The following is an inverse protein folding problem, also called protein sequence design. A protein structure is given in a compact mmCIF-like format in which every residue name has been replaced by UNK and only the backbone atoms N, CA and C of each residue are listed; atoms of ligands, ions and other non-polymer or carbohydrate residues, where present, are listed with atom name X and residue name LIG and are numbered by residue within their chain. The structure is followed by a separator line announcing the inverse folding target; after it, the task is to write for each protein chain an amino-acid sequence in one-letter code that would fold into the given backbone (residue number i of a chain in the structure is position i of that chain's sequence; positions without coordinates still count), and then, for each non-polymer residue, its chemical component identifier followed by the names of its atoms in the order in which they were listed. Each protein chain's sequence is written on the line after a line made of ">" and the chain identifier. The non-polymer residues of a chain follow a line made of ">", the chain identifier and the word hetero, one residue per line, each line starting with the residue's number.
data_IF_154709848130
#
_entry.id   IF_154709848130
#
_cell.length_a   1.000
_cell.length_b   1.000
_cell.length_c   1.000
_cell.angle_alpha   90.00
_cell.angle_beta   90.00
_cell.angle_gamma   90.00
#
_symmetry.space_group_name_H-M   'P 1'
#
loop_
_entity.id
_entity.type
_entity.pdbx_description
1 polymer ?
#
# COMPACT_ATOMS: atom_id res chain seq x y z
N UNK A 1 5.01 -17.34 -32.76
CA UNK A 1 5.30 -16.81 -31.57
C UNK A 1 3.96 -15.76 -31.43
N UNK A 2 3.38 -15.54 -30.09
CA UNK A 2 2.29 -15.08 -30.07
C UNK A 2 2.90 -14.09 -28.56
N UNK A 3 2.61 -12.56 -28.61
CA UNK A 3 3.07 -11.65 -27.77
C UNK A 3 1.59 -10.66 -27.04
N UNK A 4 1.94 -11.43 -26.25
CA UNK A 4 1.00 -10.55 -25.26
C UNK A 4 1.12 -9.68 -24.29
N UNK A 5 0.05 -8.56 -23.65
CA UNK A 5 0.65 -7.84 -22.49
C UNK A 5 0.62 -8.76 -21.40
N UNK A 6 1.48 -8.46 -19.96
CA UNK A 6 1.84 -9.08 -18.61
C UNK A 6 0.52 -9.62 -18.09
N UNK A 7 -0.48 -8.83 -18.43
CA UNK A 7 -1.85 -8.46 -17.27
C UNK A 7 -3.08 -7.92 -17.90
N UNK A 8 -3.77 -8.42 -17.94
CA UNK A 8 -5.26 -7.77 -17.96
C UNK A 8 -5.26 -6.27 -18.47
N UNK A 9 -5.53 -5.04 -19.53
CA UNK A 9 -5.26 -4.12 -19.53
C UNK A 9 -6.77 -3.07 -19.08
N UNK A 10 -7.95 -3.75 -18.28
CA UNK A 10 -9.34 -3.51 -18.49
C UNK A 10 -9.55 -2.81 -16.68
N UNK A 11 -8.79 -3.10 -16.01
CA UNK A 11 -8.85 -2.63 -14.74
C UNK A 11 -7.04 -2.11 -13.92
N UNK A 12 -6.82 -1.42 -15.37
CA UNK A 12 -5.54 -0.76 -14.83
C UNK A 12 -5.20 0.54 -15.35
N UNK A 13 -5.10 1.68 -14.99
CA UNK A 13 -4.82 2.97 -15.17
C UNK A 13 -4.20 2.57 -16.70
N UNK A 14 -4.95 3.59 -17.39
CA UNK A 14 -4.69 4.01 -18.71
C UNK A 14 -3.50 4.75 -19.33
N UNK A 15 -3.32 6.24 -19.45
CA UNK A 15 -1.85 6.51 -19.60
C UNK A 15 -1.40 6.69 -18.84
N UNK A 16 0.36 6.76 -18.75
CA UNK A 16 1.64 7.35 -17.39
C UNK A 16 1.12 9.04 -17.75
N UNK A 17 0.66 9.10 -18.85
CA UNK A 17 0.79 10.83 -19.19
C UNK A 17 0.03 11.46 -17.91
N UNK A 18 -1.45 10.64 -18.15
CA UNK A 18 -1.95 11.85 -17.38
C UNK A 18 -1.66 12.17 -15.92
N UNK A 19 -0.76 11.32 -15.17
CA UNK A 19 -0.22 11.52 -14.01
C UNK A 19 0.69 13.02 -13.61
N UNK A 20 0.01 13.99 -14.11
CA UNK A 20 0.48 15.05 -13.94
C UNK A 20 1.29 15.48 -12.42
N UNK A 21 0.74 15.13 -11.69
CA UNK A 21 1.39 15.30 -10.25
C UNK A 21 2.63 14.26 -9.26
N UNK A 22 2.96 13.32 -10.41
CA UNK A 22 3.84 11.90 -10.18
C UNK A 22 5.44 12.66 -10.60
N UNK A 23 6.19 12.44 -9.78
CA UNK A 23 7.63 12.37 -10.27
C UNK A 23 7.70 11.82 -11.41
N UNK A 24 8.75 12.68 -12.04
CA UNK A 24 8.96 12.47 -13.02
C UNK A 24 9.85 11.15 -13.26
N UNK A 25 10.49 10.84 -12.59
CA UNK A 25 11.61 9.70 -12.74
C UNK A 25 10.81 8.68 -12.42
N UNK A 26 9.81 8.67 -11.37
CA UNK A 26 9.04 7.43 -11.55
C UNK A 26 7.83 7.43 -12.44
N UNK A 27 7.54 8.18 -13.08
CA UNK A 27 6.95 8.41 -14.56
C UNK A 27 7.36 7.21 -15.62
N UNK A 28 8.87 7.26 -15.70
CA UNK A 28 9.43 7.06 -16.90
C UNK A 28 9.72 5.45 -16.04
N UNK A 29 9.45 4.89 -14.92
CA UNK A 29 9.63 3.29 -14.54
C UNK A 29 8.51 2.81 -15.22
N UNK A 30 7.11 3.49 -15.20
CA UNK A 30 5.74 2.68 -15.48
C UNK A 30 5.35 2.59 -16.56
N UNK A 31 4.46 1.45 -16.75
CA UNK A 31 3.91 1.14 -18.14
C UNK A 31 2.51 1.10 -17.55
N UNK A 32 1.64 2.15 -18.19
CA UNK A 32 -0.24 1.73 -18.07
C UNK A 32 -0.25 0.93 -19.24
N UNK A 33 -1.72 1.02 -19.53
CA UNK A 33 -2.69 0.12 -20.51
C UNK A 33 -1.88 1.03 -21.86
N UNK A 34 -1.43 2.26 -22.07
CA UNK A 34 -1.28 2.54 -23.75
C UNK A 34 0.01 2.11 -23.68
N UNK A 35 0.98 2.74 -22.93
CA UNK A 35 2.41 1.92 -23.22
C UNK A 35 2.25 0.43 -22.74
N UNK A 36 1.72 -0.78 -22.28
CA UNK A 36 1.69 -1.74 -22.68
C UNK A 36 1.75 -2.53 -24.11
N UNK A 37 0.48 -1.37 -25.00
CA UNK A 37 -0.26 -1.59 -25.87
C UNK A 37 1.18 -1.76 -27.06
N UNK A 38 1.63 -0.42 -26.98
CA UNK A 38 3.10 0.46 -27.48
C UNK A 38 4.18 -1.28 -27.17
N UNK A 39 4.79 -1.62 -26.18
CA UNK A 39 5.25 -2.64 -25.82
C UNK A 39 4.76 -3.41 -26.69
N UNK A 40 3.89 -4.13 -27.00
CA UNK A 40 3.81 -5.15 -27.81
C UNK A 40 3.76 -4.85 -29.40
N UNK A 41 3.12 -3.94 -29.84
CA UNK A 41 3.74 -3.74 -31.02
C UNK A 41 5.22 -3.13 -31.28
N UNK A 42 6.05 -2.72 -30.27
CA UNK A 42 7.46 -2.57 -30.11
C UNK A 42 8.10 -3.86 -30.32
N UNK A 43 7.21 -4.91 -29.58
CA UNK A 43 7.92 -6.39 -29.87
C UNK A 43 7.47 -7.48 -31.27
N UNK A 44 6.47 -7.09 -31.44
CA UNK A 44 5.86 -7.45 -33.07
C UNK A 44 6.66 -6.72 -33.95
N UNK A 45 6.76 -5.69 -34.17
CA UNK A 45 8.12 -5.20 -35.02
C UNK A 45 9.42 -5.26 -35.07
N UNK A 46 10.17 -5.42 -33.81
CA UNK A 46 11.19 -6.28 -33.48
C UNK A 46 11.41 -7.75 -34.22
N UNK A 47 10.17 -8.41 -33.84
CA UNK A 47 9.70 -9.79 -34.17
C UNK A 47 10.25 -9.89 -35.93
N UNK A 48 9.62 -8.98 -36.75
CA UNK A 48 9.30 -8.95 -37.92
C UNK A 48 10.66 -8.43 -38.77
N UNK A 49 10.60 -6.86 -37.67
CA UNK A 49 11.87 -6.35 -39.22
C UNK A 49 12.91 -6.28 -38.64
N UNK A 50 13.65 -7.25 -37.47
CA UNK A 50 14.24 -7.45 -36.30
C UNK A 50 15.02 -6.64 -35.38
N UNK A 51 15.79 -7.08 -34.42
CA UNK A 51 15.96 -6.06 -33.31
C UNK A 51 16.48 -4.57 -33.36
N UNK A 52 17.37 -4.24 -34.42
CA UNK A 52 17.75 -3.29 -35.28
C UNK A 52 16.54 -2.24 -35.28
N UNK A 53 15.58 -2.44 -35.81
CA UNK A 53 14.38 -1.47 -35.85
C UNK A 53 13.76 -1.16 -34.26
N UNK A 54 14.36 -1.50 -33.24
CA UNK A 54 13.91 -1.30 -32.14
C UNK A 54 14.64 -1.36 -30.74
N UNK A 55 15.77 -0.77 -31.31
CA UNK A 55 16.99 -0.74 -30.71
C UNK A 55 17.02 0.63 -30.02
N UNK A 56 16.23 1.81 -29.83
CA UNK A 56 15.94 3.10 -29.15
C UNK A 56 15.41 2.56 -28.33
N UNK A 57 13.97 1.79 -28.46
CA UNK A 57 13.08 1.42 -27.41
C UNK A 57 13.51 0.13 -26.38
N UNK A 58 14.70 -0.81 -26.86
CA UNK A 58 15.26 -1.47 -26.06
C UNK A 58 16.61 -0.49 -25.38
N UNK A 59 17.31 0.54 -25.69
CA UNK A 59 18.13 1.35 -25.04
C UNK A 59 17.32 2.13 -24.05
N UNK A 60 16.30 2.96 -24.15
CA UNK A 60 15.32 3.77 -23.29
C UNK A 60 14.68 2.62 -22.08
N UNK A 61 14.26 1.18 -22.24
CA UNK A 61 14.05 0.50 -21.21
C UNK A 61 15.36 -0.03 -20.08
N UNK A 62 16.61 -0.03 -20.75
CA UNK A 62 17.74 -0.35 -20.22
C UNK A 62 18.34 0.71 -19.41
N UNK A 63 17.91 2.26 -19.82
CA UNK A 63 17.99 3.24 -19.02
C UNK A 63 17.43 3.34 -18.06
N UNK A 64 15.66 3.13 -18.36
CA UNK A 64 14.67 3.23 -16.97
C UNK A 64 15.05 1.96 -15.62
N UNK A 65 15.68 0.79 -16.61
CA UNK A 65 15.70 -0.17 -15.45
C UNK A 65 16.87 -0.28 -14.93
N UNK A 66 18.20 0.56 -15.04
CA UNK A 66 19.40 0.96 -14.73
C UNK A 66 19.11 2.03 -13.82
N UNK A 67 18.43 2.99 -14.01
CA UNK A 67 18.17 4.19 -13.08
C UNK A 67 16.85 3.85 -11.83
N UNK A 68 16.23 2.89 -11.92
CA UNK A 68 15.32 2.29 -10.83
C UNK A 68 16.18 1.26 -10.03
N UNK A 69 17.36 1.33 -10.84
CA UNK A 69 18.10 -0.20 -9.78
C UNK A 69 19.00 0.78 -9.12
N UNK A 70 19.23 1.56 -9.36
CA UNK A 70 20.06 2.86 -8.35
C UNK A 70 19.40 3.60 -7.65
N UNK A 71 18.06 3.77 -7.97
CA UNK A 71 17.28 4.80 -7.60
C UNK A 71 16.89 4.61 -5.39
N UNK A 72 17.70 5.51 -4.92
CA UNK A 72 17.21 5.99 -3.27
C UNK A 72 15.62 4.90 -3.20
N UNK A 73 16.18 3.96 -2.00
CA UNK A 73 15.05 3.41 -1.51
C UNK A 73 14.54 2.18 -2.31
N UNK A 74 14.79 2.07 -3.88
CA UNK A 74 14.03 0.57 -3.93
C UNK A 74 15.00 -0.40 -3.89
N UNK A 75 15.66 -0.09 -3.81
CA UNK A 75 17.33 -1.57 -3.20
C UNK A 75 17.88 -0.91 -1.95
N UNK A 76 17.03 -1.64 -0.57
CA UNK A 76 18.10 -1.55 0.66
C UNK A 76 18.86 -2.51 1.22
N UNK A 77 20.20 -2.38 1.07
CA UNK A 77 20.75 -3.83 1.58
C UNK A 77 20.98 -3.97 2.75
N UNK A 78 20.12 -3.21 3.77
CA UNK A 78 20.08 -3.82 5.09
C UNK A 78 18.63 -4.78 5.19
N UNK A 79 17.80 -3.93 4.58
CA UNK A 79 16.51 -4.71 4.43
C UNK A 79 16.51 -5.80 3.57
N UNK A 80 17.49 -5.99 2.67
CA UNK A 80 18.02 -7.18 1.88
C UNK A 80 18.85 -8.46 2.77
N UNK A 81 19.24 -7.88 3.64
CA UNK A 81 20.37 -8.64 4.71
C UNK A 81 19.59 -9.67 5.77
N UNK A 82 18.74 -8.39 5.88
CA UNK A 82 17.43 -8.83 7.22
C UNK A 82 17.14 -10.05 6.52
N UNK A 83 16.06 -9.65 5.65
CA UNK A 83 15.45 -10.92 4.60
C UNK A 83 16.18 -11.91 4.40
N UNK A 84 17.67 -11.95 4.20
CA UNK A 84 18.46 -13.14 3.44
C UNK A 84 18.72 -13.92 4.64
N UNK A 85 18.73 -13.48 5.92
CA UNK A 85 19.02 -13.92 7.73
C UNK A 85 17.42 -14.69 7.54
N UNK A 86 16.59 -14.68 7.10
CA UNK A 86 14.95 -15.16 7.74
C UNK A 86 15.05 -16.92 7.26
N UNK A 87 15.02 -17.34 8.41
CA UNK A 87 15.31 -19.20 8.87
C UNK A 87 13.79 -19.37 8.68
N UNK A 88 13.90 -20.69 8.55
CA UNK A 88 12.30 -21.40 8.90
C UNK A 88 12.28 -21.32 10.17
N UNK A 89 12.39 -21.24 10.69
CA UNK A 89 12.45 -20.91 12.73
C UNK A 89 11.43 -20.08 12.80
N UNK A 90 12.21 -18.83 12.06
CA UNK A 90 11.34 -17.37 12.26
C UNK A 90 10.05 -16.98 11.12
N UNK A 91 9.77 -17.84 10.66
CA UNK A 91 8.82 -18.12 9.72
C UNK A 91 7.71 -19.11 10.40
N UNK A 92 7.70 -19.83 11.50
CA UNK A 92 7.00 -20.79 12.22
C UNK A 92 6.66 -20.26 12.87
N UNK A 93 5.17 -20.38 13.77
CA UNK A 93 4.51 -19.88 14.62
C UNK A 93 5.30 -20.76 16.15
N UNK A 94 5.16 -20.28 17.21
CA UNK A 94 5.18 -21.12 18.29
C UNK A 94 4.38 -21.95 18.48
N UNK A 95 4.60 -23.14 19.31
CA UNK A 95 3.58 -24.25 19.39
C UNK A 95 2.53 -24.02 19.56
N UNK A 96 1.73 -24.63 19.53
CA UNK A 96 -0.04 -24.66 19.70
C UNK A 96 -0.34 -24.21 21.46
N UNK A 97 0.44 -24.95 22.23
CA UNK A 97 0.54 -24.98 23.89
C UNK A 97 1.10 -23.34 24.10
N UNK A 98 1.79 -23.40 23.64
CA UNK A 98 2.93 -22.18 23.92
C UNK A 98 1.77 -21.05 23.78
N UNK A 99 1.45 -20.95 22.47
CA UNK A 99 0.30 -19.89 22.09
C UNK A 99 -1.17 -19.85 22.56
N UNK A 100 -1.59 -21.14 23.07
CA UNK A 100 -2.81 -21.39 24.02
C UNK A 100 -2.43 -20.65 25.61
N UNK A 101 -1.20 -20.78 26.07
CA UNK A 101 -0.78 -19.93 27.54
C UNK A 101 -0.68 -18.96 27.54
N UNK A 102 -0.19 -17.98 26.56
CA UNK A 102 -0.04 -16.61 26.19
C UNK A 102 -1.49 -15.79 25.87
N UNK A 103 -2.49 -16.80 25.39
CA UNK A 103 -4.38 -16.13 25.11
C UNK A 103 -4.72 -16.09 26.35
N UNK A 104 -4.66 -17.17 26.94
CA UNK A 104 -5.03 -17.27 28.27
C UNK A 104 -4.69 -16.39 29.15
N UNK A 105 -3.37 -16.30 29.01
CA UNK A 105 -2.72 -14.69 29.79
C UNK A 105 -3.67 -13.66 29.46
N UNK A 106 -4.30 -13.09 28.73
CA UNK A 106 -4.42 -11.94 28.36
C UNK A 106 -5.83 -12.12 29.04
N UNK A 107 -6.27 -12.99 29.44
CA UNK A 107 -7.90 -13.20 30.41
C UNK A 107 -8.96 -12.42 29.60
N UNK A 108 -9.20 -12.82 28.03
CA UNK A 108 -10.04 -12.96 27.37
C UNK A 108 -10.86 -13.93 27.47
N UNK A 109 -12.37 -13.90 27.46
CA UNK A 109 -13.14 -14.48 27.86
C UNK A 109 -13.28 -15.78 26.46
N UNK A 110 -14.25 -16.74 26.40
CA UNK A 110 -13.94 -17.96 25.32
C UNK A 110 -15.11 -17.09 24.08
N UNK A 111 -16.07 -16.43 24.28
CA UNK A 111 -16.63 -15.97 23.48
C UNK A 111 -16.77 -14.16 23.54
N UNK A 112 -15.91 -13.84 23.49
CA UNK A 112 -15.23 -12.32 23.27
C UNK A 112 -16.24 -11.55 22.27
N UNK A 113 -16.71 -10.42 23.03
CA UNK A 113 -17.29 -9.55 21.82
C UNK A 113 -16.64 -8.29 21.36
N UNK A 114 -16.38 -8.09 20.15
CA UNK A 114 -15.62 -6.94 20.01
C UNK A 114 -16.74 -6.71 18.96
N UNK A 115 -15.94 -5.33 17.77
CA UNK A 115 -16.20 -5.24 16.49
C UNK A 115 -15.33 -5.05 15.56
N UNK A 116 -15.45 -4.99 14.02
CA UNK A 116 -14.67 -5.19 13.06
C UNK A 116 -13.55 -4.49 13.14
N UNK A 117 -13.28 -3.36 13.80
CA UNK A 117 -12.51 -2.60 14.03
C UNK A 117 -12.60 -1.27 13.26
N UNK A 118 -12.90 -0.47 11.91
CA UNK A 118 -13.08 0.47 11.68
C UNK A 118 -14.60 0.58 11.99
N UNK A 119 -14.56 2.20 12.96
CA UNK A 119 -15.93 2.61 12.87
C UNK A 119 -16.45 3.49 11.61
N UNK A 120 -17.45 4.29 11.60
CA UNK A 120 -17.90 4.92 10.31
C UNK A 120 -17.02 5.89 10.44
N UNK A 121 -16.78 6.58 9.32
CA UNK A 121 -16.38 8.25 8.77
C UNK A 121 -17.38 9.32 9.10
N UNK A 122 -17.60 9.63 10.11
CA UNK A 122 -18.20 10.87 10.82
C UNK A 122 -18.52 12.15 9.77
N UNK A 123 -19.65 12.51 9.67
CA UNK A 123 -19.07 14.32 8.88
C UNK A 123 -17.89 15.05 9.58
N UNK A 124 -17.85 14.90 10.83
CA UNK A 124 -17.31 15.95 11.50
C UNK A 124 -15.67 15.37 11.44
N UNK A 125 -15.24 14.11 11.02
CA UNK A 125 -14.40 13.48 10.96
C UNK A 125 -13.52 14.27 9.33
N UNK A 126 -14.44 13.71 8.50
CA UNK A 126 -14.06 14.01 6.89
C UNK A 126 -14.32 16.23 6.86
N UNK A 127 -14.49 16.55 7.95
CA UNK A 127 -14.76 18.01 8.08
C UNK A 127 -13.27 17.98 8.86
N UNK A 128 -12.86 17.91 9.78
CA UNK A 128 -11.45 18.17 10.03
C UNK A 128 -10.30 17.87 9.36
N UNK A 129 -10.71 16.44 8.59
CA UNK A 129 -9.73 15.67 7.47
C UNK A 129 -9.38 16.83 6.77
N UNK A 130 -10.62 17.42 5.94
CA UNK A 130 -11.02 18.89 4.88
C UNK A 130 -10.46 20.29 5.57
N UNK A 131 -10.49 20.24 6.55
CA UNK A 131 -9.42 21.78 7.11
C UNK A 131 -8.11 21.77 7.39
N UNK A 132 -7.58 20.48 7.63
CA UNK A 132 -6.56 19.94 7.32
C UNK A 132 -5.64 20.11 6.63
N UNK A 133 -6.19 19.17 5.57
CA UNK A 133 -5.86 19.63 3.87
C UNK A 133 -5.20 21.05 3.21
N UNK A 134 -6.65 21.54 3.65
CA UNK A 134 -6.30 22.95 3.26
C UNK A 134 -5.66 24.07 4.15
N UNK A 135 -4.94 23.33 5.00
CA UNK A 135 -4.17 24.29 6.12
C UNK A 135 -5.02 25.24 6.71
N UNK A 136 -6.31 25.20 7.50
CA UNK A 136 -7.13 26.01 8.02
C UNK A 136 -7.06 25.52 9.70
N UNK A 137 -6.11 24.33 10.26
CA UNK A 137 -5.82 23.83 11.07
C UNK A 137 -4.45 22.84 10.87
N UNK A 138 -3.58 23.36 11.92
CA UNK A 138 -2.37 22.64 12.35
C UNK A 138 -2.72 20.84 12.62
N UNK A 139 -1.71 20.32 12.67
CA UNK A 139 -1.08 19.35 13.08
C UNK A 139 -1.32 19.22 14.12
N UNK A 140 -0.94 19.17 15.07
CA UNK A 140 -1.59 19.72 16.72
C UNK A 140 -3.03 19.76 16.61
N UNK A 141 -3.84 20.75 16.29
CA UNK A 141 -4.57 20.40 16.36
C UNK A 141 -5.73 19.14 15.60
N UNK A 142 -5.44 18.82 14.55
CA UNK A 142 -6.12 17.86 14.23
C UNK A 142 -5.69 16.36 14.63
N UNK A 143 -4.56 16.34 14.91
CA UNK A 143 -4.18 15.12 16.08
C UNK A 143 -4.79 15.00 17.52
N UNK A 144 -5.02 16.72 18.32
CA UNK A 144 -5.92 16.59 18.96
C UNK A 144 -7.56 16.14 19.16
N UNK A 145 -8.09 16.43 17.73
CA UNK A 145 -8.99 15.83 17.45
C UNK A 145 -9.27 14.68 17.24
N UNK A 146 -8.46 13.77 16.39
CA UNK A 146 -8.22 12.54 16.62
C UNK A 146 -8.48 12.04 17.84
N UNK A 147 -7.45 11.73 18.56
CA UNK A 147 -7.43 11.55 19.86
C UNK A 147 -8.49 11.57 20.43
N UNK A 148 -9.16 13.01 20.43
CA UNK A 148 -10.68 12.90 21.71
C UNK A 148 -11.94 11.92 20.33
N UNK A 149 -11.71 11.65 19.22
CA UNK A 149 -12.78 10.68 18.41
C UNK A 149 -12.20 9.44 19.18
N UNK A 150 -11.15 9.45 18.99
CA UNK A 150 -10.78 7.46 19.50
C UNK A 150 -11.11 7.23 21.07
N UNK A 151 -10.67 8.29 21.85
CA UNK A 151 -11.47 8.11 23.25
C UNK A 151 -12.93 7.84 23.35
N UNK A 152 -13.40 8.94 21.97
CA UNK A 152 -15.11 8.54 22.45
C UNK A 152 -15.46 7.25 21.86
N UNK A 153 -14.89 6.50 21.08
CA UNK A 153 -14.97 5.47 20.93
C UNK A 153 -14.58 4.08 21.28
N UNK A 154 -13.71 4.50 21.98
CA UNK A 154 -13.25 3.33 23.22
C UNK A 154 -14.04 3.62 24.41
N UNK A 155 -14.56 4.74 24.78
CA UNK A 155 -15.67 4.62 25.85
C UNK A 155 -16.66 4.05 25.66
N UNK A 156 -17.11 4.17 24.15
CA UNK A 156 -18.85 3.60 23.68
C UNK A 156 -18.38 2.04 24.11
N UNK A 157 -17.48 1.40 23.53
CA UNK A 157 -17.00 0.61 23.51
C UNK A 157 -16.99 -0.30 24.73
N UNK A 158 -16.28 0.71 26.20
CA UNK A 158 -16.89 -0.05 27.51
C UNK A 158 -17.87 0.10 27.88
N UNK A 159 -18.59 1.27 27.44
CA UNK A 159 -20.14 1.53 28.31
C UNK A 159 -20.91 0.12 27.80
N UNK A 160 -20.65 -0.42 26.84
CA UNK A 160 -21.99 -1.27 25.65
C UNK A 160 -20.97 -2.61 26.37
N UNK A 161 -19.78 -2.55 27.19
CA UNK A 161 -19.64 -3.49 27.29
C UNK A 161 -18.69 -4.84 26.12
N UNK A 162 -18.31 -4.41 25.53
CA UNK A 162 -16.98 -5.11 24.80
C UNK A 162 -15.67 -5.32 25.65
N UNK A 163 -15.58 -7.33 25.23
CA UNK A 163 -15.02 -7.52 26.02
C UNK A 163 -13.41 -6.90 25.47
N UNK A 164 -13.54 -7.03 23.78
CA UNK A 164 -11.92 -6.95 23.20
C UNK A 164 -12.24 -5.19 22.59
N UNK A 165 -11.74 -4.09 22.86
CA UNK A 165 -11.96 -2.87 22.07
C UNK A 165 -11.24 -2.91 20.72
N UNK A 166 -11.75 -2.08 20.27
CA UNK A 166 -10.80 -1.82 18.78
C UNK A 166 -10.70 -0.35 18.70
N UNK A 167 -9.63 0.25 18.05
CA UNK A 167 -9.10 1.76 18.20
C UNK A 167 -10.03 2.63 17.19
N UNK A 168 -11.13 1.77 16.54
CA UNK A 168 -12.01 2.54 15.61
C UNK A 168 -10.86 3.32 14.57
N UNK A 169 -10.22 3.58 13.99
CA UNK A 169 -9.62 4.11 13.15
C UNK A 169 -10.13 5.57 12.08
N UNK A 170 -10.24 6.44 13.07
CA UNK A 170 -10.50 7.71 12.63
C UNK A 170 -9.54 8.88 11.70
N UNK A 171 -8.25 8.41 11.82
CA UNK A 171 -7.24 8.80 11.18
C UNK A 171 -7.14 7.99 9.80
N UNK A 172 -7.86 7.18 9.31
CA UNK A 172 -7.81 6.17 8.22
C UNK A 172 -8.78 6.57 7.27
N UNK A 173 -8.48 7.43 6.57
CA UNK A 173 -9.53 6.98 4.84
C UNK A 173 -9.80 5.70 4.15
N UNK A 174 -8.60 5.53 3.58
CA UNK A 174 -8.46 4.08 3.17
C UNK A 174 -7.39 3.35 3.24
N UNK A 175 -7.37 2.05 3.32
CA UNK A 175 -6.39 1.26 3.35
C UNK A 175 -5.01 1.16 2.62
N UNK A 176 -5.46 1.53 1.39
CA UNK A 176 -4.53 1.40 0.25
C UNK A 176 -3.50 2.64 0.58
N UNK A 177 -4.33 3.98 0.50
CA UNK A 177 -4.23 5.58 0.85
C UNK A 177 -2.86 5.23 2.25
N UNK A 178 -3.54 4.62 2.91
CA UNK A 178 -3.10 4.88 4.52
C UNK A 178 -1.39 4.09 4.30
N UNK A 179 -1.05 2.69 3.81
CA UNK A 179 0.12 2.17 4.03
C UNK A 179 0.46 1.96 2.41
#
# INVERSE_FOLDING_TARGET
>A
VVVGTSNNLQHVPHDVNDESKLDARLKSWLAFADQKVEQVATLAKGLTEGAAAIKSALADVDRALADRASAPGVRVDTVRGRVGAVTTDDRNRAGEQERRDAQQALGIPDLATTTIGSFPQTGEIRKARASFTRGEIDQAAYDGFLREEIERVIRLQEEIGLDVLVHGEAERNDMVQYF
#
